data_IF_324689368122
#
_entry.id   IF_324689368122
#
_cell.length_a   1.000
_cell.length_b   1.000
_cell.length_c   1.000
_cell.angle_alpha   90.00
_cell.angle_beta   90.00
_cell.angle_gamma   90.00
#
_symmetry.space_group_name_H-M   'P 1'
#
loop_
_entity.id
_entity.type
_entity.pdbx_description
1 polymer ?
#
# COMPACT_ATOMS: atom_id res chain seq x y z
N UNK A 1 12.72 -11.04 -11.04
CA UNK A 1 11.69 -10.17 -10.95
C UNK A 1 12.30 -9.11 -9.55
N UNK A 2 11.76 -7.58 -10.16
CA UNK A 2 12.26 -6.55 -8.80
C UNK A 2 11.97 -6.40 -7.89
N UNK A 3 11.78 -6.06 -6.81
CA UNK A 3 10.97 -5.59 -5.54
C UNK A 3 10.50 -4.49 -5.69
N UNK A 4 8.74 -4.18 -5.41
CA UNK A 4 8.51 -3.39 -5.37
C UNK A 4 8.28 -1.93 -3.91
N UNK A 5 8.92 -2.93 -3.00
CA UNK A 5 8.92 -2.29 -1.42
C UNK A 5 10.50 -3.15 -0.81
N UNK A 6 10.62 -2.03 0.09
CA UNK A 6 11.74 -2.15 0.92
C UNK A 6 10.99 -3.54 2.11
N UNK A 7 12.41 -4.25 2.27
CA UNK A 7 10.99 -5.68 3.34
C UNK A 7 12.63 -5.60 3.87
N UNK A 8 12.21 -6.62 4.96
CA UNK A 8 13.37 -6.55 6.44
C UNK A 8 13.01 -8.20 6.48
N UNK A 9 13.72 -9.27 6.29
CA UNK A 9 13.95 -10.81 6.10
C UNK A 9 14.07 -11.14 7.87
N UNK A 10 13.11 -11.68 8.04
CA UNK A 10 12.57 -12.12 9.48
C UNK A 10 13.71 -13.01 10.22
N UNK A 11 14.91 -14.17 9.26
CA UNK A 11 15.61 -15.33 9.87
C UNK A 11 17.01 -14.36 10.34
N UNK A 12 17.70 -13.52 9.45
CA UNK A 12 18.64 -12.39 9.54
C UNK A 12 18.59 -11.04 9.63
N UNK A 13 17.34 -10.35 9.29
CA UNK A 13 17.38 -8.87 9.64
C UNK A 13 17.86 -7.63 8.37
N UNK A 14 18.23 -8.61 7.55
CA UNK A 14 18.67 -7.77 6.54
C UNK A 14 17.62 -6.71 6.14
N UNK A 15 18.07 -5.88 5.26
CA UNK A 15 17.29 -5.62 4.61
C UNK A 15 17.74 -5.36 3.31
N UNK A 16 16.59 -5.47 2.31
CA UNK A 16 16.25 -5.43 0.79
C UNK A 16 15.54 -4.46 0.49
N UNK A 17 16.43 -3.22 -0.16
CA UNK A 17 15.94 -2.43 -0.43
C UNK A 17 14.87 -2.38 -1.92
N UNK A 18 14.15 -1.39 -1.94
CA UNK A 18 13.31 -1.32 -3.50
C UNK A 18 14.23 -1.41 -4.33
N UNK A 19 13.66 -1.86 -5.71
CA UNK A 19 14.50 -1.95 -7.17
C UNK A 19 15.61 -3.50 -6.89
N UNK A 20 15.54 -3.73 -6.22
CA UNK A 20 16.98 -4.66 -5.93
C UNK A 20 16.80 -6.22 -7.21
N UNK A 21 17.23 -6.68 -8.28
CA UNK A 21 16.72 -7.58 -8.89
C UNK A 21 17.29 -9.15 -8.26
N UNK A 22 16.41 -9.80 -7.98
CA UNK A 22 16.42 -11.53 -8.33
C UNK A 22 15.85 -12.19 -8.98
N UNK A 23 16.69 -13.37 -8.82
CA UNK A 23 15.81 -14.65 -9.44
C UNK A 23 15.16 -15.11 -8.68
N UNK A 24 13.37 -15.44 -9.31
CA UNK A 24 12.63 -16.03 -8.50
C UNK A 24 11.93 -17.10 -9.30
N UNK A 25 11.26 -17.76 -8.52
CA UNK A 25 10.43 -18.87 -9.12
C UNK A 25 8.79 -18.30 -9.39
N UNK A 26 8.20 -18.47 -10.39
CA UNK A 26 7.08 -17.89 -10.15
C UNK A 26 6.40 -19.27 -9.85
N UNK A 27 5.17 -18.60 -9.24
CA UNK A 27 3.91 -20.46 -9.48
C UNK A 27 2.88 -19.46 -9.24
N UNK A 28 1.96 -19.96 -9.77
CA UNK A 28 0.48 -19.68 -10.27
C UNK A 28 -0.81 -19.73 -8.86
N UNK A 29 -1.26 -19.07 -8.48
CA UNK A 29 -2.15 -19.16 -7.48
C UNK A 29 -3.42 -19.62 -7.91
N UNK A 30 -3.74 -20.91 -7.96
CA UNK A 30 -5.10 -21.11 -8.43
C UNK A 30 -6.00 -21.06 -7.57
N UNK A 31 -7.06 -20.51 -7.67
CA UNK A 31 -8.37 -20.24 -7.36
C UNK A 31 -8.41 -18.94 -6.54
N UNK A 32 -7.49 -18.14 -6.50
CA UNK A 32 -7.62 -16.29 -6.36
C UNK A 32 -7.50 -15.70 -7.66
N UNK A 33 -8.48 -14.91 -8.39
CA UNK A 33 -8.53 -14.71 -9.09
C UNK A 33 -9.42 -13.41 -9.06
N UNK A 34 -8.53 -12.19 -9.56
CA UNK A 34 -9.59 -10.84 -9.04
C UNK A 34 -10.20 -10.10 -10.07
N UNK A 35 -11.04 -10.19 -10.44
CA UNK A 35 -11.96 -9.79 -11.98
C UNK A 35 -11.67 -10.95 -12.97
N UNK A 36 -10.80 -11.51 -12.91
CA UNK A 36 -10.36 -12.57 -13.65
C UNK A 36 -8.66 -12.27 -13.94
N UNK A 37 -8.26 -11.57 -13.16
CA UNK A 37 -6.91 -11.37 -13.29
C UNK A 37 -6.10 -12.32 -12.50
N UNK A 38 -5.13 -13.21 -12.83
CA UNK A 38 -4.22 -14.54 -12.20
C UNK A 38 -3.60 -13.80 -11.15
N UNK A 39 -3.47 -14.08 -9.42
CA UNK A 39 -2.34 -13.95 -8.66
C UNK A 39 -1.11 -14.80 -9.23
N UNK A 40 -0.11 -13.84 -8.71
CA UNK A 40 0.94 -14.53 -8.89
C UNK A 40 2.05 -14.95 -7.30
N UNK A 41 2.61 -16.24 -7.52
CA UNK A 41 3.20 -15.98 -5.66
C UNK A 41 4.71 -15.97 -6.59
N UNK A 42 5.46 -15.48 -5.87
CA UNK A 42 6.89 -15.76 -6.44
C UNK A 42 7.99 -15.97 -4.92
N UNK A 43 9.13 -17.02 -5.09
CA UNK A 43 10.06 -16.91 -3.81
C UNK A 43 10.81 -16.49 -4.49
N UNK A 44 12.42 -16.07 -3.69
CA UNK A 44 13.08 -15.85 -3.61
C UNK A 44 14.20 -16.02 -2.60
N UNK A 45 15.16 -16.28 -2.68
CA UNK A 45 16.32 -16.27 -1.47
C UNK A 45 16.73 -14.91 -1.25
N UNK A 46 16.79 -14.60 0.28
CA UNK A 46 17.35 -13.22 0.85
C UNK A 46 18.96 -13.48 0.81
N UNK A 47 19.55 -12.40 0.49
CA UNK A 47 21.16 -12.32 -0.33
C UNK A 47 22.09 -13.17 1.11
N UNK A 48 21.49 -12.94 2.22
CA UNK A 48 22.70 -13.05 3.07
C UNK A 48 22.22 -14.58 4.48
N UNK A 49 21.07 -14.87 4.05
CA UNK A 49 20.95 -16.35 4.99
C UNK A 49 20.30 -17.24 4.04
N UNK A 50 20.37 -17.11 2.97
CA UNK A 50 19.48 -17.85 2.06
C UNK A 50 18.52 -18.48 2.10
N UNK A 51 17.56 -17.90 3.36
CA UNK A 51 16.09 -18.11 3.38
C UNK A 51 15.05 -17.87 2.40
N UNK A 52 14.27 -18.61 2.14
CA UNK A 52 13.17 -18.38 1.05
C UNK A 52 12.19 -17.35 1.89
N UNK A 53 12.14 -16.59 0.83
CA UNK A 53 10.74 -15.07 0.92
C UNK A 53 9.72 -15.59 0.33
N UNK A 54 8.56 -15.08 0.29
CA UNK A 54 7.64 -15.40 -0.26
C UNK A 54 6.41 -14.53 -0.47
N UNK A 55 6.41 -14.09 -1.53
CA UNK A 55 5.60 -12.74 -2.11
C UNK A 55 4.65 -12.76 -3.05
N UNK A 56 3.02 -12.80 -2.46
CA UNK A 56 2.22 -12.11 -3.74
C UNK A 56 1.96 -10.87 -4.18
N UNK A 57 1.47 -10.92 -5.53
CA UNK A 57 0.71 -9.92 -6.45
C UNK A 57 -0.73 -9.65 -5.67
N UNK A 58 -1.06 -8.22 -5.40
CA UNK A 58 -2.26 -8.04 -5.20
C UNK A 58 -2.89 -7.02 -6.22
N UNK A 59 -3.44 -7.25 -7.21
CA UNK A 59 -3.90 -6.34 -9.19
C UNK A 59 -4.47 -5.70 -8.11
N UNK A 60 -5.10 -5.19 -7.20
CA UNK A 60 -6.57 -4.39 -6.33
C UNK A 60 -5.93 -3.22 -5.91
N UNK A 61 -4.45 -3.23 -5.67
CA UNK A 61 -3.72 -2.36 -4.49
C UNK A 61 -2.40 -1.74 -5.51
N UNK A 62 -2.47 -2.91 -7.07
CA UNK A 62 -1.15 -2.09 -7.21
C UNK A 62 -0.04 -2.73 -6.39
N UNK A 63 0.18 -3.45 -5.45
CA UNK A 63 1.08 -4.01 -4.29
C UNK A 63 1.33 -5.22 -4.28
N UNK A 64 2.60 -5.58 -3.84
CA UNK A 64 2.89 -7.10 -3.91
C UNK A 64 2.92 -6.88 -2.41
N UNK A 65 1.73 -8.24 -1.39
CA UNK A 65 1.50 -8.86 -0.23
C UNK A 65 2.71 -9.86 0.50
N UNK A 66 3.44 -9.83 1.03
CA UNK A 66 5.00 -10.47 1.82
C UNK A 66 3.56 -11.35 2.51
N UNK A 67 3.96 -12.88 2.29
CA UNK A 67 3.34 -14.10 2.72
C UNK A 67 4.35 -14.70 4.37
N UNK A 68 5.61 -15.04 3.53
CA UNK A 68 6.51 -15.93 4.53
C UNK A 68 7.45 -14.65 4.87
N UNK A 69 8.35 -14.96 5.50
CA UNK A 69 9.73 -15.16 5.51
C UNK A 69 10.42 -13.32 5.76
N UNK A 70 9.82 -11.90 5.64
CA UNK A 70 10.04 -11.20 5.64
C UNK A 70 8.88 -10.17 6.05
N UNK A 71 9.47 -9.08 6.62
CA UNK A 71 8.51 -8.41 6.73
C UNK A 71 8.18 -6.70 6.25
N UNK A 72 7.36 -5.87 5.73
CA UNK A 72 7.59 -4.55 4.93
C UNK A 72 8.08 -4.06 6.06
N UNK A 73 8.76 -2.70 5.53
CA UNK A 73 9.61 -1.18 6.38
C UNK A 73 8.02 -1.15 6.65
N UNK A 74 7.70 -0.21 8.36
CA UNK A 74 6.98 0.65 8.46
C UNK A 74 7.24 1.77 8.17
N UNK A 75 6.30 2.08 6.93
CA UNK A 75 6.68 3.99 6.47
C UNK A 75 5.40 4.68 7.13
N UNK A 76 5.50 5.46 8.10
CA UNK A 76 4.77 6.53 8.98
C UNK A 76 3.56 7.14 8.08
N UNK A 77 4.00 7.48 7.01
CA UNK A 77 3.39 8.48 5.68
C UNK A 77 2.34 7.61 5.28
N UNK A 78 2.50 5.99 5.41
CA UNK A 78 1.67 5.31 4.74
C UNK A 78 0.24 5.30 5.64
N UNK A 79 0.48 5.61 7.08
CA UNK A 79 -0.39 5.25 7.90
C UNK A 79 -1.29 6.39 7.74
N UNK A 80 -0.95 7.28 7.88
CA UNK A 80 -0.93 8.67 7.38
C UNK A 80 -2.01 9.16 6.12
N UNK A 81 -1.82 8.87 5.24
CA UNK A 81 -2.16 8.40 4.18
C UNK A 81 -3.62 7.41 4.01
N UNK A 82 -3.49 6.51 4.54
CA UNK A 82 -4.83 5.78 4.66
C UNK A 82 -5.55 6.21 5.40
N UNK A 83 -5.41 7.06 6.79
CA UNK A 83 -6.46 7.58 7.54
C UNK A 83 -6.57 8.62 6.99
N UNK A 84 -6.00 9.73 6.44
CA UNK A 84 -6.93 10.78 5.21
C UNK A 84 -7.69 10.32 4.13
N UNK A 85 -7.36 9.38 3.48
CA UNK A 85 -8.34 8.21 2.84
C UNK A 85 -9.28 8.27 3.29
N UNK A 86 -9.32 7.75 4.54
CA UNK A 86 -10.84 7.18 5.69
C UNK A 86 -11.57 8.11 5.58
N UNK A 87 -11.00 9.67 6.23
CA UNK A 87 -11.43 10.97 6.22
C UNK A 87 -12.39 11.47 4.89
N UNK A 88 -11.87 11.41 4.01
CA UNK A 88 -11.66 11.78 2.73
C UNK A 88 -13.62 11.13 1.94
N UNK A 89 -13.11 9.69 1.99
CA UNK A 89 -14.57 9.00 2.20
C UNK A 89 -15.84 8.83 3.32
N UNK A 90 -15.26 9.38 4.83
CA UNK A 90 -16.77 9.86 5.20
C UNK A 90 -16.91 10.86 4.70
N UNK A 91 -16.12 11.94 4.75
CA UNK A 91 -16.68 13.42 4.53
C UNK A 91 -17.73 13.03 3.08
N UNK A 92 -17.35 12.24 1.85
CA UNK A 92 -18.00 12.51 0.50
C UNK A 92 -19.15 11.73 1.11
N UNK A 93 -19.04 10.39 1.86
CA UNK A 93 -20.03 9.67 1.91
C UNK A 93 -21.37 10.61 2.47
N UNK A 94 -21.07 11.38 3.81
CA UNK A 94 -22.14 12.09 4.98
C UNK A 94 -22.40 13.46 3.86
N UNK A 95 -21.46 13.50 2.57
CA UNK A 95 -21.66 14.87 1.73
C UNK A 95 -22.88 14.94 0.74
N UNK A 96 -22.73 12.95 0.07
CA UNK A 96 -23.61 12.59 -1.04
C UNK A 96 -25.10 12.50 -0.64
N UNK A 97 -25.63 12.93 0.48
CA UNK A 97 -27.03 13.19 1.23
C UNK A 97 -27.39 14.03 0.67
N UNK A 98 -26.91 15.02 1.30
CA UNK A 98 -26.98 16.59 1.26
C UNK A 98 -26.75 17.80 0.52
N UNK A 99 -26.70 17.83 -0.64
CA UNK A 99 -26.22 19.30 -1.25
C UNK A 99 -25.64 20.29 -0.56
N UNK A 100 -26.80 20.95 0.44
CA UNK A 100 -26.26 22.18 1.08
C UNK A 100 -25.02 21.50 2.08
N UNK A 101 -25.05 20.51 2.74
CA UNK A 101 -23.77 20.47 3.38
C UNK A 101 -22.68 20.32 2.80
N UNK A 102 -22.62 20.29 1.41
CA UNK A 102 -20.83 19.82 0.47
C UNK A 102 -20.70 21.46 0.03
N UNK A 103 -21.96 22.53 -0.06
CA UNK A 103 -21.77 23.58 -0.18
C UNK A 103 -21.22 24.71 0.84
N UNK A 104 -21.66 24.07 2.24
CA UNK A 104 -21.50 25.32 3.30
C UNK A 104 -20.03 24.71 3.46
N UNK A 105 -19.62 23.13 3.42
CA UNK A 105 -17.93 22.64 4.08
C UNK A 105 -17.04 23.46 3.21
N UNK A 106 -17.18 23.76 1.58
CA UNK A 106 -16.54 24.41 1.08
C UNK A 106 -16.51 25.92 1.08
N UNK A 107 -17.24 26.66 1.86
CA UNK A 107 -17.27 27.93 2.20
C UNK A 107 -16.62 28.10 3.35
N UNK A 108 -16.63 27.13 4.11
CA UNK A 108 -15.84 27.15 5.37
C UNK A 108 -14.55 26.71 5.42
N UNK A 109 -14.37 25.83 4.69
CA UNK A 109 -12.59 26.16 4.29
C UNK A 109 -12.38 26.87 3.33
N UNK A 110 -12.91 27.94 2.27
CA UNK A 110 -12.48 28.75 1.67
C UNK A 110 -12.05 30.11 3.26
N UNK A 111 -12.70 29.49 3.60
CA UNK A 111 -13.18 31.24 4.90
C UNK A 111 -11.47 31.11 6.05
N UNK A 112 -11.23 29.65 6.14
CA UNK A 112 -10.01 29.06 6.92
C UNK A 112 -8.80 29.17 6.26
N UNK A 113 -9.16 28.98 5.23
CA UNK A 113 -7.48 28.96 4.02
C UNK A 113 -7.30 30.63 3.64
N UNK A 114 -8.24 31.60 3.99
CA UNK A 114 -8.07 32.84 3.73
C UNK A 114 -7.71 33.72 5.01
N UNK A 115 -8.09 33.10 6.07
CA UNK A 115 -7.68 33.88 7.33
C UNK A 115 -6.31 33.08 7.83
N UNK A 116 -5.92 31.84 6.99
CA UNK A 116 -4.28 31.51 7.19
C UNK A 116 -3.48 32.55 6.43
N UNK A 117 -4.21 32.89 5.58
CA UNK A 117 -3.29 34.02 4.42
C UNK A 117 -3.33 35.80 5.17
N UNK A 118 -3.84 36.34 5.98
CA UNK A 118 -4.04 37.34 6.69
C UNK A 118 -3.05 37.08 8.34
N UNK A 119 -2.51 36.07 8.31
CA UNK A 119 -1.44 36.23 9.26
C UNK A 119 0.28 36.15 8.93
#
# INVERSE_FOLDING_TARGET
MTLTMTIRCNSCGNYIYKGTMFNSRKEDVVGDTYLGIQKFRFYFKCTKCSAEITMKTDPQNSDNVVEFGATRNFEPWRAEDEELDKEKRKREDEEMGDAMKSLENRTSDSKRGWMFLLL
#
